data_IF_324872187279
#
_entry.id   IF_324872187279
#
_cell.length_a   1.000
_cell.length_b   1.000
_cell.length_c   1.000
_cell.angle_alpha   90.00
_cell.angle_beta   90.00
_cell.angle_gamma   90.00
#
_symmetry.space_group_name_H-M   'P 1'
#
loop_
_entity.id
_entity.type
_entity.pdbx_description
1 polymer ?
#
# COMPACT_ATOMS: atom_id res chain seq x y z
N UNK A 1 -18.61 -8.15 -6.39
CA UNK A 1 -17.52 -7.14 -7.37
C UNK A 1 -17.14 -5.97 -7.10
N UNK A 2 -17.98 -5.00 -7.63
CA UNK A 2 -18.29 -3.80 -7.32
C UNK A 2 -17.55 -3.32 -6.16
N UNK A 3 -18.17 -3.37 -4.60
CA UNK A 3 -17.44 -2.91 -3.97
C UNK A 3 -15.79 -2.98 -3.37
N UNK A 4 -15.17 -4.33 -4.18
CA UNK A 4 -13.62 -4.72 -4.23
C UNK A 4 -13.21 -3.79 -5.35
N UNK A 5 -13.81 -3.44 -6.20
CA UNK A 5 -12.99 -2.35 -7.28
C UNK A 5 -12.91 -0.72 -6.59
N UNK A 6 -14.41 -0.59 -5.69
CA UNK A 6 -14.10 0.83 -5.34
C UNK A 6 -12.94 0.41 -4.11
N UNK A 7 -12.89 -0.15 -3.77
CA UNK A 7 -11.80 -0.91 -2.36
C UNK A 7 -10.85 -0.71 -2.55
N UNK A 8 -9.82 -1.15 -3.91
CA UNK A 8 -8.85 -1.50 -5.02
C UNK A 8 -8.59 0.35 -5.05
N UNK A 9 -9.55 1.06 -5.70
CA UNK A 9 -9.35 2.46 -6.43
C UNK A 9 -8.79 3.46 -5.07
N UNK A 10 -9.86 3.03 -4.03
CA UNK A 10 -9.49 4.27 -2.96
C UNK A 10 -8.16 3.69 -2.00
N UNK A 11 -7.65 2.25 -2.11
CA UNK A 11 -6.37 1.43 -1.27
C UNK A 11 -5.38 1.95 -2.13
N UNK A 12 -5.56 1.94 -3.46
CA UNK A 12 -4.21 2.80 -4.34
C UNK A 12 -4.31 4.21 -4.13
N UNK A 13 -5.51 5.21 -4.12
CA UNK A 13 -5.37 6.54 -4.31
C UNK A 13 -4.66 6.64 -2.90
N UNK A 14 -5.28 6.25 -1.59
CA UNK A 14 -4.81 6.53 -0.06
C UNK A 14 -3.20 6.05 0.08
N UNK A 15 -2.87 4.96 -0.70
CA UNK A 15 -1.19 4.47 -0.45
C UNK A 15 -0.48 5.64 -1.43
N UNK A 16 -0.75 6.03 -2.55
CA UNK A 16 -0.11 6.68 -3.47
C UNK A 16 -0.04 8.18 -2.35
N UNK A 17 -1.34 8.65 -2.00
CA UNK A 17 -1.35 9.95 -1.59
C UNK A 17 -0.14 10.41 0.07
N UNK A 18 -0.53 8.73 0.92
CA UNK A 18 0.35 8.16 1.97
C UNK A 18 2.07 8.41 1.62
N UNK A 19 2.44 7.73 0.73
CA UNK A 19 3.80 8.03 0.01
C UNK A 19 4.55 9.33 -0.33
N UNK A 20 3.83 9.96 -1.15
CA UNK A 20 4.40 11.37 -1.82
C UNK A 20 4.59 12.37 -1.31
N UNK A 21 4.51 12.18 0.61
CA UNK A 21 5.21 13.66 1.93
C UNK A 21 6.21 12.60 2.07
N UNK A 22 6.56 11.73 1.98
CA UNK A 22 7.39 10.42 2.39
C UNK A 22 8.97 10.93 1.72
N UNK A 23 9.06 11.91 0.51
CA UNK A 23 10.20 12.58 0.28
C UNK A 23 11.47 11.56 -0.18
N UNK A 24 11.07 11.03 -0.90
CA UNK A 24 12.18 9.98 -1.75
C UNK A 24 13.61 10.66 -2.34
N UNK A 25 14.79 11.26 -1.17
CA UNK A 25 15.86 11.99 -2.21
C UNK A 25 16.63 11.80 -3.27
N UNK A 26 16.36 10.30 -3.28
CA UNK A 26 17.26 9.69 -4.25
C UNK A 26 17.32 9.60 -5.48
N UNK A 27 16.35 10.62 -6.10
CA UNK A 27 15.71 10.10 -7.71
C UNK A 27 15.64 11.93 -8.65
N UNK A 28 16.79 12.89 -8.58
CA UNK A 28 16.56 14.41 -9.26
C UNK A 28 15.96 13.83 -10.42
N UNK A 29 15.15 15.10 -10.48
CA UNK A 29 14.14 15.12 -11.98
C UNK A 29 15.13 16.53 -12.21
N UNK A 30 15.20 16.63 -13.99
CA UNK A 30 16.40 16.99 -14.91
C UNK A 30 16.02 17.49 -15.85
N UNK A 31 14.34 17.41 -16.07
CA UNK A 31 13.54 17.87 -17.32
C UNK A 31 11.98 17.97 -16.83
N UNK A 32 11.49 19.13 -17.33
CA UNK A 32 9.90 19.52 -17.00
C UNK A 32 9.25 18.48 -17.96
N UNK A 33 8.57 17.31 -18.03
CA UNK A 33 7.90 16.50 -18.68
C UNK A 33 6.78 15.75 -18.41
N UNK A 34 6.12 15.10 -18.71
CA UNK A 34 5.03 14.07 -18.53
C UNK A 34 5.65 12.92 -18.13
N UNK A 35 6.94 12.09 -18.22
CA UNK A 35 7.25 11.38 -17.67
C UNK A 35 7.95 11.06 -16.19
N UNK A 36 7.61 12.58 -15.76
CA UNK A 36 8.15 13.02 -14.17
C UNK A 36 7.26 11.96 -13.32
N UNK A 37 5.87 12.22 -14.02
CA UNK A 37 5.00 11.45 -13.11
C UNK A 37 5.53 10.43 -12.77
N UNK A 38 5.96 9.76 -13.17
CA UNK A 38 6.65 8.05 -13.10
C UNK A 38 8.17 7.75 -12.09
N UNK A 39 8.87 9.52 -12.15
CA UNK A 39 9.69 9.88 -10.99
C UNK A 39 9.23 9.86 -9.63
N UNK A 40 7.93 10.49 -9.72
CA UNK A 40 7.26 10.81 -8.57
C UNK A 40 6.67 9.73 -7.74
N UNK A 41 6.11 8.63 -8.77
CA UNK A 41 5.72 7.89 -8.65
C UNK A 41 6.38 6.82 -7.86
N UNK A 42 7.62 6.83 -8.33
CA UNK A 42 9.01 6.04 -7.83
C UNK A 42 9.14 6.43 -6.61
N UNK A 43 9.43 7.91 -6.58
CA UNK A 43 9.62 8.41 -5.26
C UNK A 43 8.66 8.19 -4.04
N UNK A 44 7.25 8.54 -4.51
CA UNK A 44 6.34 7.64 -3.40
C UNK A 44 6.25 6.78 -3.16
N UNK A 45 6.51 5.54 -3.67
CA UNK A 45 6.38 4.05 -3.29
C UNK A 45 7.48 3.34 -2.89
N UNK A 46 8.98 3.81 -3.06
CA UNK A 46 9.99 3.34 -2.65
C UNK A 46 9.93 3.72 -1.35
N UNK A 47 9.85 4.74 -0.80
CA UNK A 47 9.88 4.42 0.71
C UNK A 47 9.01 3.32 1.73
N UNK A 48 7.67 3.10 0.82
CA UNK A 48 6.78 2.01 1.12
C UNK A 48 6.99 0.50 1.31
N UNK A 49 7.69 0.53 0.31
CA UNK A 49 8.27 -1.12 -0.09
C UNK A 49 9.15 -1.70 0.57
N UNK A 50 9.58 -0.71 1.82
CA UNK A 50 10.70 -1.34 2.81
C UNK A 50 10.15 -1.01 4.61
N UNK A 51 8.75 -2.03 4.65
CA UNK A 51 8.04 -1.55 5.97
C UNK A 51 8.63 -2.11 7.08
N UNK A 52 9.36 -2.84 6.90
CA UNK A 52 9.69 -3.75 7.99
C UNK A 52 11.25 -3.73 8.38
N UNK A 53 11.77 -3.26 6.94
CA UNK A 53 13.42 -2.74 7.11
C UNK A 53 13.83 -1.39 7.89
N UNK A 54 12.55 -0.60 7.36
CA UNK A 54 12.31 0.86 8.12
C UNK A 54 12.37 0.66 9.74
N UNK A 55 11.32 -0.25 10.08
CA UNK A 55 10.71 -0.29 11.45
C UNK A 55 12.15 -1.18 12.16
N UNK A 56 13.21 -1.48 11.60
CA UNK A 56 14.40 -2.15 12.06
C UNK A 56 15.54 -1.13 11.39
N UNK A 57 15.26 0.20 11.40
CA UNK A 57 16.47 0.98 11.15
C UNK A 57 17.42 1.09 9.96
N UNK A 58 16.98 0.00 8.88
CA UNK A 58 17.40 -0.38 7.78
C UNK A 58 17.12 0.59 7.06
N UNK A 59 18.41 1.41 5.89
CA UNK A 59 17.85 2.13 5.34
C UNK A 59 17.11 1.78 4.38
N UNK A 60 15.85 2.78 3.59
CA UNK A 60 14.90 2.87 2.51
C UNK A 60 15.72 1.62 1.09
N UNK A 61 14.57 1.52 0.51
CA UNK A 61 15.47 1.08 -0.74
C UNK A 61 16.06 2.54 -1.83
N UNK A 62 17.07 2.35 -2.24
CA UNK A 62 17.79 3.18 -3.12
C UNK A 62 19.07 4.32 -1.90
N UNK A 63 18.92 3.77 -0.24
CA UNK A 63 19.96 4.18 0.29
C UNK A 63 19.24 5.51 1.02
N UNK A 64 18.64 5.67 1.01
CA UNK A 64 18.05 6.90 1.60
C UNK A 64 17.84 6.67 2.98
N UNK A 65 17.83 7.48 4.32
CA UNK A 65 17.95 7.12 5.72
C UNK A 65 16.01 6.46 5.91
N UNK A 66 15.83 5.65 7.18
CA UNK A 66 15.26 4.83 7.35
C UNK A 66 14.32 6.24 7.77
N UNK A 67 12.72 5.26 7.59
CA UNK A 67 11.34 6.44 7.85
C UNK A 67 11.12 5.52 9.20
N UNK A 68 11.68 4.80 10.32
CA UNK A 68 11.10 4.06 10.94
C UNK A 68 9.94 3.14 10.76
N UNK A 69 9.34 3.26 11.72
CA UNK A 69 7.46 2.67 11.70
C UNK A 69 7.00 3.05 10.73
N UNK A 70 6.90 4.25 10.28
CA UNK A 70 6.29 4.66 9.64
C UNK A 70 5.35 4.41 8.56
N UNK A 71 6.42 3.46 7.20
CA UNK A 71 6.25 2.48 6.09
C UNK A 71 5.14 1.69 6.55
N UNK A 72 5.31 0.82 7.71
CA UNK A 72 4.66 -0.33 8.55
C UNK A 72 3.40 0.71 8.78
N UNK A 73 3.72 1.77 9.51
CA UNK A 73 1.90 1.87 9.78
C UNK A 73 1.09 2.68 8.79
N UNK A 74 1.41 2.92 7.83
CA UNK A 74 0.76 3.06 6.61
C UNK A 74 -0.03 2.01 5.88
N UNK A 75 0.54 1.18 5.86
CA UNK A 75 -0.29 0.11 5.01
C UNK A 75 -0.97 -1.02 6.37
N UNK A 76 -0.55 -0.42 7.12
CA UNK A 76 -1.64 -1.45 8.59
C UNK A 76 -2.86 -0.33 8.22
N UNK A 77 -2.51 0.89 8.62
CA UNK A 77 -3.70 1.82 8.82
C UNK A 77 -4.35 1.77 7.41
N UNK A 78 -4.14 1.67 6.36
CA UNK A 78 -4.66 1.53 4.84
C UNK A 78 -5.49 0.00 4.63
N UNK A 79 -4.75 -0.93 5.45
CA UNK A 79 -5.47 -2.02 5.56
C UNK A 79 -6.64 -2.03 6.80
N UNK A 80 -6.25 -1.70 7.71
CA UNK A 80 -7.99 -1.49 8.14
C UNK A 80 -8.77 -0.30 8.13
N UNK A 81 -8.58 0.17 7.29
CA UNK A 81 -9.59 1.45 6.78
C UNK A 81 -10.69 0.57 5.73
N UNK A 82 -9.74 -0.49 4.68
CA UNK A 82 -10.45 -0.96 3.67
C UNK A 82 -10.95 -2.04 4.46
N UNK A 83 -10.94 -2.49 5.29
CA UNK A 83 -11.43 -3.36 5.89
C UNK A 83 -12.66 -2.93 6.51
N UNK A 84 -12.90 -2.15 7.46
CA UNK A 84 -13.70 -0.77 7.86
C UNK A 84 -14.97 -0.99 7.06
N UNK A 85 -14.39 -0.12 5.75
CA UNK A 85 -15.41 0.29 4.58
C UNK A 85 -16.09 -0.96 3.68
N UNK A 86 -15.26 -1.57 3.72
CA UNK A 86 -15.72 -2.69 2.47
C UNK A 86 -16.84 -3.99 3.51
N UNK A 87 -16.57 -3.75 4.69
CA UNK A 87 -17.83 -4.34 5.49
C UNK A 87 -17.37 -5.91 5.75
N UNK A 88 -16.44 -6.62 4.73
CA UNK A 88 -16.29 -8.14 4.33
C UNK A 88 -15.12 -8.54 4.14
N UNK A 89 -14.92 -9.44 4.84
CA UNK A 89 -13.29 -10.25 5.06
C UNK A 89 -12.65 -10.16 3.68
N UNK A 90 -13.68 -11.14 2.70
CA UNK A 90 -13.22 -11.33 0.98
C UNK A 90 -13.17 -10.29 0.53
N UNK A 91 -13.88 -9.38 0.51
CA UNK A 91 -13.78 -8.24 -0.62
C UNK A 91 -12.88 -6.95 -0.05
N UNK A 92 -12.74 -7.46 1.61
CA UNK A 92 -11.37 -6.34 1.59
C UNK A 92 -9.93 -6.85 1.63
N UNK A 93 -9.72 -8.20 1.48
CA UNK A 93 -8.66 -9.08 0.73
C UNK A 93 -8.22 -8.68 -0.03
N UNK A 94 -9.56 -9.10 -1.10
CA UNK A 94 -9.12 -9.08 -2.29
C UNK A 94 -8.65 -7.36 -2.96
N UNK A 95 -9.51 -6.28 -2.46
CA UNK A 95 -9.20 -4.70 -2.55
C UNK A 95 -7.41 -4.48 -2.55
N UNK A 96 -7.17 -5.03 -1.14
CA UNK A 96 -6.25 -5.00 -0.35
C UNK A 96 -4.80 -5.46 -1.37
N UNK A 97 -5.15 -6.72 -1.49
CA UNK A 97 -4.19 -7.65 -2.27
C UNK A 97 -3.62 -7.05 -3.67
N UNK A 98 -5.10 -6.47 -4.50
CA UNK A 98 -4.88 -5.77 -5.51
C UNK A 98 -4.31 -4.51 -5.29
N UNK A 99 -4.31 -3.75 -4.44
CA UNK A 99 -3.72 -2.74 -4.33
C UNK A 99 -2.01 -2.57 -3.75
N UNK A 100 -1.87 -3.94 -3.30
CA UNK A 100 -0.64 -4.22 -3.19
C UNK A 100 0.32 -4.63 -4.02
N UNK A 101 -0.55 -5.44 -5.17
CA UNK A 101 0.35 -6.11 -6.12
C UNK A 101 0.51 -4.86 -7.03
N UNK A 102 -0.54 -3.77 -7.43
CA UNK A 102 -0.25 -2.86 -8.39
C UNK A 102 0.63 -1.81 -8.17
N UNK A 103 0.74 -1.78 -6.73
CA UNK A 103 1.60 -0.67 -6.11
C UNK A 103 3.12 -1.47 -6.88
N UNK A 104 3.34 -2.68 -6.77
CA UNK A 104 4.58 -3.29 -7.00
C UNK A 104 5.27 -3.06 -8.66
N UNK A 105 4.19 -3.38 -9.29
CA UNK A 105 3.79 -2.78 -10.79
C UNK A 105 3.90 -1.31 -11.36
N UNK A 106 3.22 -1.03 -10.62
CA UNK A 106 3.31 0.60 -10.69
C UNK A 106 4.86 0.98 -10.41
N UNK A 107 5.73 0.14 -9.46
CA UNK A 107 6.90 0.99 -9.25
C UNK A 107 7.76 0.52 -10.27
N UNK A 108 7.79 -0.82 -10.17
CA UNK A 108 8.61 -2.08 -11.33
C UNK A 108 8.56 -0.79 -13.12
N UNK A 109 7.09 -0.92 -13.22
CA UNK A 109 6.49 -0.21 -14.89
C UNK A 109 7.69 1.64 -15.12
N UNK A 110 7.27 1.75 -13.61
CA UNK A 110 8.18 3.38 -13.17
C UNK A 110 9.39 3.28 -12.81
N UNK A 111 10.25 2.21 -12.72
CA UNK A 111 11.55 2.30 -12.98
C UNK A 111 11.72 2.47 -14.57
N UNK A 112 10.98 1.70 -15.44
CA UNK A 112 11.71 1.83 -17.01
C UNK A 112 10.48 2.46 -17.52
N UNK A 113 9.73 3.07 -17.79
CA UNK A 113 8.50 4.53 -18.29
C UNK A 113 9.69 5.74 -17.72
N UNK A 114 10.33 6.12 -16.72
CA UNK A 114 11.13 7.11 -16.53
C UNK A 114 12.43 6.81 -17.46
N UNK A 115 12.52 5.74 -18.15
CA UNK A 115 14.13 6.07 -18.68
C UNK A 115 14.32 7.27 -19.42
N UNK A 116 13.56 7.61 -20.03
CA UNK A 116 13.74 9.30 -20.86
C UNK A 116 14.24 10.79 -20.21
N UNK A 117 14.00 10.32 -18.94
CA UNK A 117 14.39 11.04 -18.43
C UNK A 117 15.60 11.13 -17.52
N UNK A 118 16.30 10.10 -17.50
CA UNK A 118 17.75 9.58 -17.15
C UNK A 118 18.74 10.17 -17.97
N UNK A 119 19.88 11.86 -17.38
CA UNK A 119 20.85 11.83 -18.22
C UNK A 119 21.33 11.26 -19.24
N UNK A 120 22.04 9.95 -18.66
CA UNK A 120 22.25 8.92 -19.98
C UNK A 120 22.04 7.18 -19.26
N UNK A 121 22.11 6.16 -20.44
CA UNK A 121 21.77 4.81 -20.26
C UNK A 121 22.57 4.16 -18.99
N UNK A 122 23.88 4.50 -18.61
CA UNK A 122 24.31 3.91 -17.97
C UNK A 122 23.93 4.26 -16.76
N UNK A 123 23.56 5.62 -16.48
CA UNK A 123 23.50 5.88 -15.04
C UNK A 123 21.42 5.39 -14.68
N UNK A 124 20.91 5.18 -15.68
CA UNK A 124 19.48 4.65 -15.68
C UNK A 124 20.12 3.07 -15.38
N UNK A 125 20.61 2.31 -16.02
CA UNK A 125 20.85 0.85 -16.31
C UNK A 125 21.53 0.80 -14.43
N UNK A 126 22.74 1.17 -13.64
CA UNK A 126 23.30 0.89 -12.94
C UNK A 126 21.99 1.36 -11.46
N UNK A 127 21.34 2.39 -11.52
CA UNK A 127 20.37 2.86 -10.55
C UNK A 127 19.38 1.56 -10.76
N UNK A 128 19.02 1.54 -11.85
CA UNK A 128 18.20 0.19 -11.72
C UNK A 128 18.30 -0.99 -11.39
N UNK A 129 19.58 -1.60 -11.66
CA UNK A 129 20.11 -2.60 -10.54
C UNK A 129 20.36 -2.64 -9.48
N UNK A 130 20.69 -1.54 -9.00
CA UNK A 130 21.04 -1.09 -7.37
C UNK A 130 20.03 -1.60 -6.98
N UNK A 131 18.56 -0.89 -7.27
CA UNK A 131 17.27 -0.65 -6.44
C UNK A 131 16.49 -2.22 -6.65
N UNK A 132 16.75 -2.84 -7.84
CA UNK A 132 15.94 -4.44 -7.77
C UNK A 132 16.90 -5.12 -6.64
N UNK A 133 18.34 -5.13 -6.87
CA UNK A 133 18.89 -5.73 -6.20
C UNK A 133 18.56 -5.58 -4.51
N UNK A 134 18.38 -4.11 -4.20
CA UNK A 134 17.80 -3.68 -2.54
C UNK A 134 16.80 -4.66 -2.54
N UNK A 135 15.68 -4.32 -3.31
CA UNK A 135 14.71 -4.73 -3.36
C UNK A 135 14.70 -6.33 -2.71
N UNK A 136 15.06 -7.25 -4.13
CA UNK A 136 15.96 -8.99 -3.54
C UNK A 136 15.86 -8.93 -2.80
N UNK A 137 16.82 -8.27 -1.89
CA UNK A 137 17.55 -8.61 -0.49
C UNK A 137 16.53 -8.51 -0.10
N UNK A 138 15.34 -7.85 0.01
CA UNK A 138 14.67 -7.94 1.50
C UNK A 138 13.06 -8.52 1.49
N UNK A 139 13.25 -10.42 1.09
CA UNK A 139 11.99 -11.00 1.01
C UNK A 139 11.04 -10.89 2.37
N UNK A 140 11.47 -10.19 3.53
CA UNK A 140 10.78 -9.93 5.05
C UNK A 140 9.12 -8.94 4.12
N UNK A 141 10.15 -8.18 3.94
CA UNK A 141 9.21 -6.64 3.25
C UNK A 141 8.04 -6.78 2.03
N UNK A 142 8.93 -7.70 1.12
CA UNK A 142 7.99 -7.85 0.03
C UNK A 142 7.08 -9.15 0.49
N UNK A 143 7.02 -10.02 1.02
CA UNK A 143 5.82 -10.99 1.93
C UNK A 143 4.92 -10.41 2.10
N UNK A 144 5.82 -8.98 3.32
CA UNK A 144 4.46 -8.24 4.07
C UNK A 144 3.43 -7.45 3.19
N UNK A 145 4.10 -7.02 2.29
CA UNK A 145 3.44 -5.87 1.66
C UNK A 145 2.41 -6.44 0.81
N UNK A 146 2.53 -7.85 0.22
CA UNK A 146 1.63 -8.44 -0.44
C UNK A 146 0.55 -9.65 0.54
N UNK A 147 1.28 -9.74 1.53
CA UNK A 147 0.02 -10.40 2.38
C UNK A 147 -0.19 -10.17 3.73
N UNK A 148 0.51 -9.35 4.04
CA UNK A 148 -0.02 -8.30 5.57
C UNK A 148 -1.19 -7.87 5.39
N UNK A 149 -1.27 -6.80 4.82
CA UNK A 149 -2.09 -5.66 5.03
C UNK A 149 -3.39 -6.37 4.35
N UNK A 150 -3.47 -7.59 3.58
CA UNK A 150 -4.55 -8.47 2.99
C UNK A 150 -5.12 -8.84 4.34
N UNK A 151 -4.12 -9.73 5.11
CA UNK A 151 -4.99 -10.29 6.09
C UNK A 151 -5.37 -9.64 7.15
N UNK A 152 -4.62 -7.85 7.84
CA UNK A 152 -5.13 -7.11 8.48
C UNK A 152 -6.37 -6.34 7.80
N UNK A 153 -6.68 -6.38 6.18
CA UNK A 153 -8.08 -5.95 5.97
C UNK A 153 -8.93 -6.85 6.14
N UNK A 154 -8.39 -8.23 5.73
CA UNK A 154 -9.78 -9.28 5.84
C UNK A 154 -10.63 -9.29 7.48
N UNK A 155 -9.52 -8.95 8.45
CA UNK A 155 -9.02 -9.34 10.18
C UNK A 155 -10.13 -7.79 10.02
N UNK A 156 -9.89 -6.92 9.56
CA UNK A 156 -11.05 -5.67 9.81
C UNK A 156 -12.59 -5.57 9.69
N UNK A 157 -12.22 -6.29 8.23
CA UNK A 157 -13.59 -6.58 7.97
C UNK A 157 -14.59 -7.93 8.74
N UNK A 158 -14.36 -8.52 8.96
CA UNK A 158 -14.53 -10.01 9.78
C UNK A 158 -14.81 -9.41 11.20
N UNK A 159 -14.32 -8.26 12.18
CA UNK A 159 -14.97 -7.87 13.00
C UNK A 159 -15.84 -7.07 12.90
N UNK A 160 -15.40 -6.54 11.48
CA UNK A 160 -16.85 -5.71 11.61
C UNK A 160 -18.41 -6.08 11.73
N UNK A 161 -18.17 -6.48 10.48
CA UNK A 161 -19.20 -7.49 9.74
C UNK A 161 -20.08 -8.05 10.77
N UNK A 162 -19.36 -9.22 12.45
CA UNK A 162 -19.67 -9.91 12.96
C UNK A 162 -20.48 -8.70 14.46
N UNK A 163 -19.60 -7.66 14.48
CA UNK A 163 -20.03 -6.73 15.73
C UNK A 163 -21.66 -6.65 15.02
N UNK A 164 -21.38 -6.29 13.67
CA UNK A 164 -22.89 -5.79 12.87
C UNK A 164 -24.15 -7.21 13.18
N UNK A 165 -23.85 -8.08 12.67
CA UNK A 165 -24.65 -8.91 13.25
C UNK A 165 -25.20 -9.54 14.48
N UNK A 166 -24.15 -9.28 15.35
CA UNK A 166 -24.60 -8.76 17.33
C UNK A 166 -25.56 -7.98 16.83
N UNK A 167 -25.19 -6.42 16.81
CA UNK A 167 -26.24 -5.76 16.97
C UNK A 167 -27.53 -5.77 16.40
N UNK A 168 -27.82 -6.46 15.36
CA UNK A 168 -29.17 -6.17 14.64
C UNK A 168 -29.64 -7.34 15.12
N UNK A 169 -29.09 -8.74 15.66
CA UNK A 169 -29.94 -9.44 16.50
C UNK A 169 -30.07 -9.43 17.88
N UNK A 170 -29.68 -8.37 18.83
CA UNK A 170 -29.93 -7.59 19.43
C UNK A 170 -31.39 -6.90 19.81
N UNK A 171 -31.52 -5.87 18.36
CA UNK A 171 -32.42 -5.15 18.36
C UNK A 171 -33.80 -5.76 17.89
N UNK A 172 -33.06 -6.89 17.32
CA UNK A 172 -34.75 -7.80 16.62
C UNK A 172 -35.03 -8.63 18.02
N UNK A 173 -34.59 -8.99 18.96
CA UNK A 173 -34.78 -9.29 20.33
C UNK A 173 -35.78 -8.42 20.99
N UNK A 174 -35.23 -6.67 20.88
CA UNK A 174 -35.52 -5.58 21.44
C UNK A 174 -36.68 -5.27 21.24
N UNK A 175 -36.86 -5.52 19.64
CA UNK A 175 -38.25 -5.63 18.97
C UNK A 175 -39.49 -6.43 19.01
N UNK A 176 -38.76 -7.81 19.21
CA UNK A 176 -39.63 -8.83 19.27
C UNK A 176 -40.55 -8.51 20.80
N UNK A 177 -39.03 -8.47 22.07
CA UNK A 177 -40.06 -8.14 23.23
C UNK A 177 -40.89 -6.75 23.36
N UNK A 178 -40.78 -5.65 22.86
CA UNK A 178 -41.17 -4.73 22.87
C UNK A 178 -42.95 -4.51 22.47
N UNK A 179 -42.74 -5.64 21.00
CA UNK A 179 -44.63 -6.22 20.44
C UNK A 179 -44.88 -6.88 21.76
N UNK A 180 -44.52 -7.55 22.74
CA UNK A 180 -45.01 -8.29 23.67
C UNK A 180 -46.30 -7.49 24.86
N UNK A 181 -45.59 -6.35 25.25
CA UNK A 181 -46.32 -5.76 26.17
C UNK A 181 -47.26 -4.38 25.51
#
# INVERSE_FOLDING_TARGET
>A
MAKAILGYGLGLGLITLAGLPLGFKGLTIHTSGQFNLFIILLRAYSPLLTPFSSALGYPIIGGSPSLGILPLAIWISIGCILGLLLRSAGGAAKAMFLTSATVIILWIGSLFLSAPIWPDQYTWLTTISALAKDLISRPIDLGFILVGPMIISAAAGQLLEAMRERLMKDRRLEDEYSVLY
#
